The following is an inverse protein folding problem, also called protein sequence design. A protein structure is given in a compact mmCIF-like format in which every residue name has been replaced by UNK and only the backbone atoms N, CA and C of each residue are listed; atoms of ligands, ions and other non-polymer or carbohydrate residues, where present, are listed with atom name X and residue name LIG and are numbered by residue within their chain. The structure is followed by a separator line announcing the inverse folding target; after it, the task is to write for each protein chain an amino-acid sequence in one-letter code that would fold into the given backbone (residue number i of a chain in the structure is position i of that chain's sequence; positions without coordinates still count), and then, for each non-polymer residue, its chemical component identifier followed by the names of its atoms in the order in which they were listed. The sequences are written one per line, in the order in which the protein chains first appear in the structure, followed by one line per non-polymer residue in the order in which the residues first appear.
data_IF_269642169469
#
_entry.id   IF_269642169469
#
_cell.length_a   1.000
_cell.length_b   1.000
_cell.length_c   1.000
_cell.angle_alpha   90.00
_cell.angle_beta   90.00
_cell.angle_gamma   90.00
#
_symmetry.space_group_name_H-M   'P 1'
#
loop_
_entity.id
_entity.type
_entity.pdbx_description
1 polymer ?
#
# COMPACT_ATOMS: atom_id res chain seq x y z
N UNK A 1 11.17 8.96 15.19
CA UNK A 1 12.37 8.94 15.20
C UNK A 1 12.40 7.01 14.98
N UNK A 2 12.05 6.16 15.79
CA UNK A 2 12.12 4.94 15.70
C UNK A 2 11.10 4.61 14.59
N UNK A 3 9.78 4.83 14.28
CA UNK A 3 9.18 4.73 12.79
C UNK A 3 10.29 4.72 11.78
N UNK A 4 10.81 5.90 11.60
CA UNK A 4 11.47 6.64 10.29
C UNK A 4 12.89 5.81 10.45
N UNK A 5 13.74 5.12 11.23
CA UNK A 5 14.93 4.33 11.35
C UNK A 5 14.57 3.21 10.77
N UNK A 6 13.33 2.24 11.50
CA UNK A 6 12.45 1.01 10.74
C UNK A 6 12.34 0.94 9.08
N UNK A 7 11.59 2.08 9.06
CA UNK A 7 11.37 2.55 7.70
C UNK A 7 12.44 2.89 6.61
N UNK A 8 13.59 3.63 7.20
CA UNK A 8 14.91 3.72 6.47
C UNK A 8 15.50 2.11 6.26
N UNK A 9 15.36 1.42 6.97
CA UNK A 9 16.02 -0.18 7.17
C UNK A 9 15.34 -0.60 6.49
N UNK A 10 14.04 -0.90 5.94
CA UNK A 10 13.39 -1.22 5.09
C UNK A 10 13.16 -1.29 3.96
N UNK A 11 13.42 0.30 3.98
CA UNK A 11 13.22 0.57 2.48
C UNK A 11 14.36 0.34 1.66
N UNK A 12 15.69 0.64 2.53
CA UNK A 12 17.53 0.14 1.73
C UNK A 12 17.39 -1.68 1.65
N UNK A 13 16.39 -2.24 2.10
CA UNK A 13 16.31 -3.76 1.67
C UNK A 13 15.72 -4.03 0.60
N UNK A 14 14.91 -3.35 0.86
CA UNK A 14 13.70 -3.28 -0.61
C UNK A 14 14.77 -2.67 -1.59
N UNK A 15 15.18 -1.83 -1.45
CA UNK A 15 16.00 -0.92 -2.45
C UNK A 15 17.21 -2.18 -3.52
N UNK A 16 17.95 -2.65 -2.15
CA UNK A 16 18.97 -3.71 -2.75
C UNK A 16 18.01 -4.54 -3.25
N UNK A 17 17.21 -5.17 -2.94
CA UNK A 17 16.58 -6.11 -3.17
C UNK A 17 16.09 -5.88 -4.82
N UNK A 18 15.55 -4.79 -5.06
CA UNK A 18 14.67 -4.56 -6.11
C UNK A 18 16.16 -3.73 -7.10
N UNK A 19 17.38 -3.43 -6.90
CA UNK A 19 18.75 -3.29 -7.46
C UNK A 19 19.14 -4.98 -8.38
N UNK A 20 19.02 -6.23 -7.75
CA UNK A 20 19.63 -7.31 -7.55
C UNK A 20 18.63 -7.91 -8.55
N UNK A 21 17.32 -7.79 -8.51
CA UNK A 21 15.97 -8.03 -9.75
C UNK A 21 15.78 -7.16 -10.75
N UNK A 22 16.20 -6.28 -10.45
CA UNK A 22 15.40 -4.92 -11.66
C UNK A 22 16.00 -5.36 -13.58
N UNK A 23 16.71 -6.14 -13.48
CA UNK A 23 16.51 -7.47 -14.89
C UNK A 23 16.03 -8.45 -15.09
N UNK A 24 14.79 -8.71 -14.17
CA UNK A 24 14.59 -10.17 -13.96
C UNK A 24 13.17 -9.87 -14.28
N UNK A 25 12.61 -11.16 -15.01
CA UNK A 25 10.79 -10.85 -15.27
C UNK A 25 10.28 -10.75 -13.75
N UNK A 26 8.87 -9.65 -13.74
CA UNK A 26 8.67 -9.21 -12.51
C UNK A 26 8.23 -10.35 -11.64
N UNK A 27 7.67 -11.55 -12.01
CA UNK A 27 6.69 -12.68 -11.73
C UNK A 27 8.16 -13.91 -10.85
N UNK A 28 9.55 -13.14 -11.55
CA UNK A 28 10.45 -14.26 -10.70
C UNK A 28 11.20 -13.16 -9.45
N UNK A 29 10.86 -11.92 -9.50
CA UNK A 29 11.29 -11.53 -8.78
C UNK A 29 10.16 -11.33 -7.60
N UNK A 30 9.07 -11.52 -8.07
CA UNK A 30 7.95 -11.31 -6.91
C UNK A 30 8.25 -12.55 -6.24
N UNK A 31 8.55 -13.95 -6.72
CA UNK A 31 7.95 -15.06 -6.16
C UNK A 31 9.08 -14.93 -5.10
N UNK A 32 9.98 -14.65 -4.16
CA UNK A 32 10.83 -14.81 -2.78
C UNK A 32 10.08 -13.72 -1.92
N UNK A 33 9.10 -12.80 -2.65
CA UNK A 33 8.67 -11.88 -1.17
C UNK A 33 6.75 -12.48 -1.40
N UNK A 34 6.44 -13.21 -2.43
CA UNK A 34 4.89 -14.10 -2.25
C UNK A 34 5.52 -15.46 -1.04
N UNK A 35 6.57 -16.06 -1.51
CA UNK A 35 6.72 -16.68 -0.41
C UNK A 35 6.73 -16.56 1.20
N UNK A 36 7.43 -15.27 1.19
CA UNK A 36 7.91 -14.51 2.38
C UNK A 36 6.37 -14.02 3.13
N UNK A 37 5.32 -13.41 1.99
CA UNK A 37 4.45 -13.21 2.64
C UNK A 37 3.44 -14.45 2.67
N UNK A 38 3.04 -15.58 2.26
CA UNK A 38 2.51 -16.11 2.37
C UNK A 38 2.68 -17.37 4.27
N UNK A 39 4.51 -16.83 4.38
CA UNK A 39 5.30 -17.72 5.83
C UNK A 39 4.60 -16.74 7.01
N UNK A 40 4.26 -15.50 6.64
CA UNK A 40 3.70 -14.65 7.68
C UNK A 40 2.47 -14.42 7.88
N UNK A 41 1.57 -15.09 6.96
CA UNK A 41 0.33 -15.41 6.78
C UNK A 41 0.20 -16.25 7.88
N UNK A 42 0.60 -17.67 7.34
CA UNK A 42 0.82 -19.09 8.17
C UNK A 42 0.83 -18.56 9.64
N UNK A 43 1.76 -17.80 10.00
CA UNK A 43 2.30 -17.97 11.23
C UNK A 43 1.37 -17.13 11.92
N UNK A 44 0.85 -16.36 11.56
CA UNK A 44 -0.19 -15.04 12.33
C UNK A 44 -1.41 -15.85 11.86
N UNK A 45 -1.67 -16.50 11.13
CA UNK A 45 -3.24 -17.74 11.36
C UNK A 45 -2.73 -18.39 12.58
N UNK A 46 -1.83 -19.13 11.99
CA UNK A 46 -1.64 -20.50 13.24
C UNK A 46 -1.49 -19.55 15.29
N UNK A 47 -1.64 -18.42 15.26
CA UNK A 47 -1.60 -17.74 16.88
C UNK A 47 -2.70 -17.25 17.06
N UNK A 48 -3.53 -16.54 15.76
CA UNK A 48 -4.76 -15.97 16.40
C UNK A 48 -5.89 -16.68 15.61
N UNK A 49 -6.19 -17.61 14.67
CA UNK A 49 -7.15 -18.69 14.41
C UNK A 49 -7.12 -19.27 15.92
N UNK A 50 -8.41 -20.01 16.40
CA UNK A 50 -8.68 -20.35 17.15
C UNK A 50 -9.98 -21.79 16.78
N UNK A 51 -9.80 -22.84 15.88
CA UNK A 51 -10.53 -23.48 15.73
C UNK A 51 -11.75 -24.24 16.23
N UNK A 52 -11.71 -24.23 17.50
CA UNK A 52 -12.88 -25.28 18.53
C UNK A 52 -13.57 -23.46 18.86
N UNK A 53 -13.33 -22.26 18.84
CA UNK A 53 -14.29 -21.01 19.09
C UNK A 53 -15.05 -21.19 17.41
N UNK A 54 -14.40 -21.32 16.38
CA UNK A 54 -14.99 -21.60 14.96
C UNK A 54 -16.09 -22.29 15.02
N UNK A 55 -15.61 -23.78 15.61
CA UNK A 55 -17.00 -24.98 15.86
C UNK A 55 -18.00 -24.62 16.18
N UNK A 56 -17.44 -24.39 17.60
CA UNK A 56 -18.29 -24.15 18.87
C UNK A 56 -19.46 -22.90 17.63
N UNK A 57 -19.42 -21.86 17.27
CA UNK A 57 -19.84 -20.75 16.57
C UNK A 57 -20.69 -21.61 15.44
N UNK A 58 -20.07 -22.57 15.00
CA UNK A 58 -21.00 -23.17 13.72
C UNK A 58 -21.79 -23.89 14.08
N UNK A 59 -21.44 -24.61 15.18
CA UNK A 59 -22.42 -25.31 16.18
C UNK A 59 -23.97 -25.03 16.94
N UNK A 60 -23.46 -23.07 17.14
CA UNK A 60 -24.59 -22.50 17.78
C UNK A 60 -25.20 -22.08 16.70
N UNK A 61 -24.94 -21.96 15.30
CA UNK A 61 -25.99 -21.66 14.56
C UNK A 61 -26.76 -22.64 13.65
N UNK A 62 -26.29 -23.86 13.95
CA UNK A 62 -27.12 -24.72 13.48
C UNK A 62 -28.40 -25.30 14.72
N UNK A 63 -28.11 -24.68 15.91
CA UNK A 63 -29.07 -24.91 16.52
C UNK A 63 -30.00 -24.13 16.33
N UNK A 64 -29.74 -22.59 16.26
CA UNK A 64 -30.84 -22.08 16.04
C UNK A 64 -31.45 -21.71 15.04
N UNK A 65 -31.13 -22.03 13.98
CA UNK A 65 -31.77 -22.74 12.90
C UNK A 65 -32.55 -23.77 13.04
N UNK A 66 -32.41 -24.52 13.40
CA UNK A 66 -33.32 -25.65 14.35
C UNK A 66 -34.40 -25.62 15.32
N UNK A 67 -34.05 -24.37 16.26
CA UNK A 67 -34.79 -23.90 17.16
C UNK A 67 -36.04 -22.77 16.46
N UNK A 68 -35.58 -22.20 15.24
CA UNK A 68 -36.75 -21.41 14.20
C UNK A 68 -37.56 -22.37 13.24
N UNK A 69 -36.70 -23.77 13.22
CA UNK A 69 -37.65 -24.73 12.57
C UNK A 69 -38.53 -25.35 13.31
N UNK A 70 -38.18 -25.51 14.58
CA UNK A 70 -39.17 -26.31 15.93
C UNK A 70 -40.39 -25.29 16.17
N UNK A 71 -40.02 -24.00 16.42
CA UNK A 71 -40.99 -23.34 17.01
C UNK A 71 -41.67 -22.23 15.90
N UNK A 72 -41.63 -22.65 14.90
CA UNK A 72 -42.24 -22.09 13.58
C UNK A 72 -43.86 -20.95 14.24
N UNK A 73 -44.90 -21.70 14.75
CA UNK A 73 -45.96 -21.27 14.91
C UNK A 73 -45.94 -20.10 16.07
N UNK A 74 -44.81 -19.84 16.82
CA UNK A 74 -44.47 -19.18 17.83
C UNK A 74 -44.24 -17.72 17.62
N UNK A 75 -44.05 -16.55 17.57
CA UNK A 75 -43.59 -15.72 16.63
C UNK A 75 -42.72 -14.67 17.50
N UNK A 76 -42.94 -14.71 18.64
CA UNK A 76 -42.69 -14.34 19.83
C UNK A 76 -41.22 -15.11 19.89
N UNK A 77 -41.07 -16.32 19.71
CA UNK A 77 -39.66 -17.29 20.34
C UNK A 77 -39.05 -17.35 18.76
N UNK A 78 -39.57 -17.19 17.78
CA UNK A 78 -39.15 -16.84 16.33
C UNK A 78 -38.63 -15.55 15.98
N UNK A 79 -38.65 -13.95 16.63
CA UNK A 79 -38.20 -13.23 16.85
C UNK A 79 -36.97 -12.96 17.60
N UNK A 80 -37.67 -13.63 18.72
CA UNK A 80 -36.00 -13.84 19.96
C UNK A 80 -35.02 -15.03 18.88
N UNK A 81 -35.19 -15.82 18.58
CA UNK A 81 -34.27 -16.60 18.05
C UNK A 81 -33.68 -16.52 16.76
N UNK A 82 -34.18 -15.22 16.33
CA UNK A 82 -33.49 -14.30 14.96
C UNK A 82 -32.64 -13.28 15.49
N UNK A 83 -32.98 -12.61 16.61
CA UNK A 83 -31.80 -11.85 17.29
C UNK A 83 -30.58 -12.79 17.87
N UNK A 84 -31.03 -14.14 18.71
CA UNK A 84 -29.43 -14.69 19.31
C UNK A 84 -29.01 -15.05 17.96
N UNK A 85 -29.84 -15.83 16.67
CA UNK A 85 -28.86 -16.26 15.40
C UNK A 85 -28.23 -15.16 14.96
N UNK A 86 -28.38 -13.82 14.61
CA UNK A 86 -27.87 -12.60 14.42
C UNK A 86 -26.78 -12.58 15.36
N UNK A 87 -26.76 -12.45 16.40
CA UNK A 87 -25.67 -12.59 17.77
C UNK A 87 -24.69 -13.60 17.37
N UNK A 88 -24.92 -14.38 17.01
CA UNK A 88 -24.39 -15.76 16.68
C UNK A 88 -23.66 -15.82 15.84
N UNK A 89 -24.17 -14.91 14.54
CA UNK A 89 -23.31 -14.96 13.21
C UNK A 89 -22.49 -13.90 13.69
N UNK A 90 -22.64 -12.39 14.65
CA UNK A 90 -21.57 -11.67 14.41
C UNK A 90 -20.40 -12.13 15.39
N UNK A 91 -20.44 -13.10 16.48
CA UNK A 91 -19.57 -14.00 16.92
C UNK A 91 -18.98 -14.64 16.22
N UNK A 92 -19.23 -14.85 15.34
CA UNK A 92 -19.02 -16.27 14.07
C UNK A 92 -17.89 -15.05 13.35
N UNK A 93 -18.57 -14.30 12.70
CA UNK A 93 -17.83 -13.43 11.83
C UNK A 93 -16.77 -12.49 12.41
N UNK A 94 -16.93 -12.31 13.97
CA UNK A 94 -15.62 -11.40 14.90
C UNK A 94 -14.79 -12.80 14.65
N UNK A 95 -14.68 -13.86 15.11
CA UNK A 95 -13.73 -14.60 15.31
C UNK A 95 -12.66 -15.35 14.05
N UNK A 96 -13.98 -14.84 12.56
CA UNK A 96 -13.19 -15.07 11.20
C UNK A 96 -11.93 -13.84 10.83
N UNK A 97 -12.82 -12.49 11.39
CA UNK A 97 -11.91 -11.21 10.66
C UNK A 97 -10.92 -11.33 11.85
N UNK A 98 -10.27 -11.64 13.02
CA UNK A 98 -9.56 -11.27 13.98
C UNK A 98 -8.36 -11.58 13.09
N UNK A 99 -8.07 -13.39 12.80
CA UNK A 99 -6.73 -13.34 12.14
C UNK A 99 -6.51 -12.98 10.47
N UNK A 100 -7.75 -12.31 9.41
CA UNK A 100 -7.52 -11.53 8.53
C UNK A 100 -7.12 -9.65 9.31
N UNK A 101 -7.08 -9.38 9.72
CA UNK A 101 -6.92 -8.48 10.72
C UNK A 101 -5.49 -8.70 10.89
N UNK A 102 -5.11 -9.31 11.75
CA UNK A 102 -3.45 -9.64 12.50
C UNK A 102 -2.67 -9.75 11.17
N UNK A 103 -3.28 -9.99 10.13
CA UNK A 103 -2.53 -10.59 8.90
C UNK A 103 -2.40 -9.10 8.41
N UNK A 104 -2.89 -8.57 8.12
CA UNK A 104 -3.53 -7.42 7.22
C UNK A 104 -2.19 -6.36 8.08
N UNK A 105 -2.21 -6.72 9.26
CA UNK A 105 -1.72 -5.88 9.49
C UNK A 105 0.15 -5.96 9.62
N UNK A 106 0.50 -7.20 10.21
CA UNK A 106 1.72 -7.62 9.72
C UNK A 106 1.98 -7.90 8.09
N UNK A 107 1.49 -7.92 7.23
CA UNK A 107 1.66 -7.84 5.94
C UNK A 107 2.14 -6.36 5.39
N UNK A 108 1.53 -5.43 6.52
CA UNK A 108 1.30 -4.14 5.57
C UNK A 108 2.26 -3.31 5.20
N UNK A 109 3.96 -3.65 6.05
CA UNK A 109 4.96 -3.02 6.06
C UNK A 109 5.38 -3.76 4.33
N UNK A 110 4.99 -5.06 4.74
CA UNK A 110 5.72 -5.64 2.96
C UNK A 110 4.98 -5.14 1.53
N UNK A 111 3.51 -4.72 1.80
CA UNK A 111 2.75 -4.59 0.66
C UNK A 111 2.97 -2.93 0.57
N UNK A 112 2.99 -2.06 1.63
CA UNK A 112 3.65 -0.94 1.04
C UNK A 112 5.09 -0.69 0.73
N UNK A 113 5.76 -1.58 0.80
CA UNK A 113 6.92 -1.59 -0.32
C UNK A 113 6.95 -2.46 -1.77
N UNK A 114 5.93 -3.56 -1.28
CA UNK A 114 5.95 -4.00 -2.81
C UNK A 114 4.85 -3.10 -4.12
N UNK A 115 4.05 -2.09 -3.48
CA UNK A 115 3.34 -1.01 -3.86
C UNK A 115 4.23 -0.59 -4.92
N UNK A 116 5.32 0.35 -4.02
CA UNK A 116 6.34 1.01 -4.34
C UNK A 116 7.41 0.52 -6.02
N UNK A 117 7.12 -0.69 -5.67
CA UNK A 117 8.10 -1.66 -7.10
C UNK A 117 7.36 -2.07 -8.01
N UNK A 118 6.21 -2.76 -7.79
CA UNK A 118 5.15 -3.29 -8.45
C UNK A 118 4.03 -2.79 -8.82
N UNK A 119 3.56 -2.06 -7.88
CA UNK A 119 2.28 -0.89 -8.73
C UNK A 119 2.19 0.29 -9.15
N UNK A 120 3.33 0.49 -9.66
CA UNK A 120 3.91 2.01 -9.88
C UNK A 120 4.91 1.80 -10.80
N UNK A 121 4.89 2.45 -12.26
CA UNK A 121 6.51 2.82 -13.34
C UNK A 121 6.87 4.24 -13.22
N UNK A 122 8.39 3.51 -13.11
CA UNK A 122 9.42 5.32 -13.80
C UNK A 122 8.50 5.83 -14.75
N UNK A 123 8.47 6.96 -14.89
CA UNK A 123 8.29 7.61 -16.05
C UNK A 123 9.03 7.27 -17.64
N UNK A 124 8.30 6.91 -18.22
CA UNK A 124 9.26 6.80 -19.69
C UNK A 124 9.50 8.24 -20.42
N UNK A 125 10.66 7.80 -20.96
CA UNK A 125 10.95 9.31 -21.80
C UNK A 125 9.42 9.50 -22.87
N UNK A 126 9.32 10.85 -22.64
CA UNK A 126 8.54 11.39 -23.59
C UNK A 126 6.96 11.44 -22.42
N UNK A 127 6.77 10.89 -21.45
CA UNK A 127 5.92 11.33 -21.02
C UNK A 127 5.98 12.10 -20.01
N UNK A 128 4.55 12.50 -19.41
CA UNK A 128 4.59 13.82 -18.89
C UNK A 128 3.57 13.15 -17.44
N UNK A 129 3.75 13.87 -16.18
CA UNK A 129 3.55 13.87 -15.48
C UNK A 129 3.26 15.37 -14.29
N UNK A 130 2.28 15.32 -13.75
CA UNK A 130 2.11 16.60 -12.17
C UNK A 130 2.92 16.36 -11.27
N UNK A 131 4.08 17.03 -10.90
CA UNK A 131 4.35 17.37 -9.60
C UNK A 131 3.39 18.44 -8.62
N UNK A 132 2.64 17.94 -7.47
CA UNK A 132 1.81 18.63 -6.81
C UNK A 132 2.66 18.84 -5.24
N UNK A 133 2.84 19.93 -4.90
CA UNK A 133 3.14 20.02 -3.51
C UNK A 133 2.19 20.68 -3.02
N UNK A 134 1.80 19.70 -1.58
CA UNK A 134 -0.06 20.50 -0.38
C UNK A 134 0.94 20.83 0.53
N UNK A 135 0.29 21.93 0.99
CA UNK A 135 0.48 23.08 1.87
C UNK A 135 -0.36 23.05 3.35
N UNK A 136 0.24 22.95 4.25
CA UNK A 136 -0.79 23.10 5.73
C UNK A 136 -1.28 23.90 5.46
N UNK A 137 -0.82 25.55 4.97
CA UNK A 137 -1.86 26.65 4.82
C UNK A 137 -1.96 27.41 4.01
N UNK A 138 -3.24 27.96 3.45
CA UNK A 138 -3.26 29.14 2.05
C UNK A 138 -1.93 29.88 1.72
N UNK A 139 -0.90 29.85 0.94
CA UNK A 139 0.44 30.86 0.93
C UNK A 139 0.40 31.88 0.46
N UNK A 140 0.59 32.59 1.65
CA UNK A 140 0.83 33.83 1.91
C UNK A 140 2.33 33.94 1.27
N UNK A 141 2.73 33.79 -0.62
CA UNK A 141 3.89 33.61 -0.88
C UNK A 141 4.82 35.67 -1.48
N UNK A 142 4.19 36.18 -0.52
CA UNK A 142 4.66 37.57 -0.75
C UNK A 142 4.45 38.02 -2.23
N UNK A 143 3.63 37.44 -2.76
CA UNK A 143 3.92 37.91 -4.45
C UNK A 143 4.83 36.58 -5.42
N UNK A 144 5.74 36.04 -4.67
CA UNK A 144 7.03 35.86 -5.73
C UNK A 144 6.08 34.17 -5.75
N UNK A 145 6.07 33.96 -7.08
CA UNK A 145 5.85 32.47 -7.79
C UNK A 145 7.04 31.47 -7.55
N UNK A 146 6.49 30.31 -6.89
CA UNK A 146 7.88 29.60 -6.52
C UNK A 146 7.84 28.73 -7.36
N UNK A 147 9.94 28.58 -7.49
CA UNK A 147 10.80 27.88 -8.44
C UNK A 147 10.78 27.03 -9.00
N UNK A 148 10.47 25.87 -9.84
CA UNK A 148 11.26 24.31 -9.70
C UNK A 148 12.16 24.52 -10.12
N UNK A 149 13.47 23.79 -9.90
CA UNK A 149 14.49 23.11 -10.46
C UNK A 149 14.69 21.47 -10.79
N UNK A 150 14.73 21.38 -12.00
CA UNK A 150 14.42 19.68 -12.02
C UNK A 150 15.99 19.80 -13.01
N UNK A 151 16.02 18.19 -12.10
CA UNK A 151 17.79 17.34 -12.81
C UNK A 151 17.96 17.37 -14.22
N UNK A 152 18.84 17.24 -14.55
CA UNK A 152 19.05 16.62 -16.21
C UNK A 152 18.39 15.40 -16.33
N UNK A 153 17.41 15.34 -18.00
CA UNK A 153 16.49 15.03 -18.42
C UNK A 153 14.72 14.96 -18.11
N UNK A 154 14.46 15.83 -17.18
CA UNK A 154 13.63 16.27 -16.81
C UNK A 154 13.39 17.48 -17.32
N UNK A 155 12.21 18.04 -18.00
CA UNK A 155 11.54 19.58 -18.27
C UNK A 155 10.25 20.22 -17.25
N UNK A 156 10.60 21.11 -16.88
CA UNK A 156 9.24 21.67 -16.48
C UNK A 156 8.68 22.71 -18.02
N UNK A 157 7.51 22.34 -17.82
CA UNK A 157 6.91 22.62 -19.17
C UNK A 157 6.02 23.68 -18.36
N UNK A 158 5.42 23.86 -17.68
CA UNK A 158 4.47 24.67 -16.96
C UNK A 158 5.02 25.66 -15.73
N UNK A 159 4.99 27.25 -15.70
CA UNK A 159 5.21 27.75 -14.10
C UNK A 159 4.54 27.16 -13.18
N UNK A 160 4.81 27.54 -11.82
CA UNK A 160 3.60 27.43 -10.68
C UNK A 160 2.20 27.75 -10.95
N UNK A 161 1.47 26.34 -11.37
CA UNK A 161 0.23 27.39 -10.86
C UNK A 161 -0.30 26.71 -9.55
N UNK A 162 -1.19 27.29 -8.92
CA UNK A 162 -1.88 27.87 -7.48
C UNK A 162 -3.00 27.31 -7.69
N UNK A 163 -3.20 26.29 -6.77
CA UNK A 163 -4.76 25.76 -6.33
C UNK A 163 -5.13 26.64 -5.22
N UNK A 164 -5.57 27.40 -5.14
CA UNK A 164 -6.31 27.98 -3.39
C UNK A 164 -7.18 26.95 -3.21
N UNK A 165 -8.56 26.43 -3.34
CA UNK A 165 -9.16 25.45 -3.28
C UNK A 165 -7.99 24.18 -2.54
N UNK A 166 -7.14 23.82 -2.98
CA UNK A 166 -6.85 22.42 -2.45
C UNK A 166 -5.36 22.82 -1.87
N UNK A 167 -4.68 24.21 -2.17
CA UNK A 167 -3.89 24.43 -0.93
C UNK A 167 -2.16 24.07 -1.75
N UNK A 168 -2.09 23.81 -2.99
CA UNK A 168 -1.33 22.73 -3.53
C UNK A 168 -1.28 23.55 -4.73
N UNK A 169 0.13 23.64 -5.05
CA UNK A 169 0.99 24.53 -5.68
C UNK A 169 1.48 23.16 -6.68
N UNK A 170 1.04 22.91 -8.19
CA UNK A 170 1.06 22.03 -9.61
C UNK A 170 1.82 22.50 -10.49
N UNK A 171 3.05 21.54 -10.75
CA UNK A 171 3.90 21.57 -12.28
C UNK A 171 3.48 20.78 -13.01
N UNK A 172 3.48 21.21 -14.32
CA UNK A 172 4.01 20.08 -15.17
C UNK A 172 5.10 19.29 -15.56
N UNK A 173 5.76 18.53 -15.16
CA UNK A 173 7.27 18.03 -15.66
C UNK A 173 7.10 16.75 -16.98
N UNK A 174 7.98 16.61 -17.82
CA UNK A 174 8.08 15.78 -18.25
C UNK A 174 9.38 15.15 -18.57
N UNK A 175 9.42 13.47 -19.15
CA UNK A 175 10.67 13.10 -18.71
C UNK A 175 11.37 13.34 -20.14
N UNK A 176 12.16 13.52 -20.61
CA UNK A 176 13.47 13.81 -21.67
C UNK A 176 14.45 12.81 -21.75
N UNK A 177 15.10 12.36 -20.39
CA UNK A 177 15.72 11.43 -20.78
C UNK A 177 15.68 10.83 -19.61
N UNK A 178 16.86 9.46 -19.19
CA UNK A 178 16.77 8.81 -17.81
C UNK A 178 17.66 9.48 -16.77
N UNK A 179 16.88 9.70 -16.10
CA UNK A 179 17.20 10.50 -14.97
C UNK A 179 16.47 9.77 -13.30
N UNK A 180 17.72 9.79 -12.57
CA UNK A 180 17.29 9.38 -11.13
C UNK A 180 18.17 10.44 -10.02
N UNK A 181 16.99 11.57 -9.83
CA UNK A 181 17.48 12.48 -9.22
C UNK A 181 16.67 13.02 -8.54
N UNK A 182 16.71 14.37 -7.94
CA UNK A 182 16.06 15.47 -6.92
C UNK A 182 15.14 16.66 -7.28
N UNK A 183 14.29 16.62 -7.81
CA UNK A 183 13.01 17.85 -8.09
C UNK A 183 13.31 18.76 -6.27
N UNK A 184 13.69 19.75 -6.81
CA UNK A 184 13.54 20.75 -5.96
C UNK A 184 12.53 22.33 -6.20
N UNK A 185 11.71 22.09 -5.34
CA UNK A 185 11.08 23.44 -5.54
C UNK A 185 11.33 24.55 -4.39
N UNK A 186 11.20 25.50 -4.87
CA UNK A 186 11.89 26.58 -4.59
C UNK A 186 11.23 27.35 -4.27
N UNK A 187 10.56 27.79 -2.53
CA UNK A 187 9.66 28.48 -1.79
C UNK A 187 10.56 30.22 -1.08
N UNK A 188 9.34 30.53 -1.03
CA UNK A 188 10.35 31.99 0.11
C UNK A 188 10.91 31.27 1.54
N UNK A 189 9.96 30.42 1.56
CA UNK A 189 10.61 29.97 3.57
C UNK A 189 11.73 28.73 3.57
N UNK A 190 12.35 28.23 2.09
CA UNK A 190 12.53 27.25 1.83
C UNK A 190 12.69 26.43 0.72
N UNK A 191 13.05 25.28 0.57
CA UNK A 191 13.40 24.35 -0.60
C UNK A 191 12.53 23.05 -0.12
N UNK A 192 11.79 22.62 -1.01
CA UNK A 192 11.32 20.96 -1.22
C UNK A 192 11.97 20.27 -1.95
N UNK A 193 12.36 18.94 -1.37
CA UNK A 193 13.14 17.99 -2.08
C UNK A 193 12.36 16.92 -2.83
N UNK A 194 12.28 16.49 -3.72
CA UNK A 194 11.61 15.05 -4.42
C UNK A 194 12.40 14.27 -5.07
N UNK A 195 12.47 13.27 -4.78
CA UNK A 195 13.05 12.40 -5.32
C UNK A 195 12.21 11.58 -6.36
N UNK A 196 12.76 12.02 -7.92
CA UNK A 196 12.17 11.57 -9.29
C UNK A 196 12.76 10.81 -9.97
N UNK A 197 11.81 9.41 -10.89
CA UNK A 197 12.51 8.43 -11.01
C UNK A 197 12.25 8.25 -12.96
N UNK A 198 13.28 8.53 -13.39
CA UNK A 198 12.50 8.02 -15.10
C UNK A 198 13.27 6.95 -15.83
N UNK A 199 12.79 6.70 -17.13
CA UNK A 199 13.34 5.47 -17.95
C UNK A 199 12.60 4.62 -18.01
N UNK A 200 13.04 3.19 -19.04
CA UNK A 200 12.51 1.97 -18.90
C UNK A 200 12.59 1.07 -18.23
N UNK A 201 13.66 1.17 -17.37
CA UNK A 201 13.99 0.07 -16.24
C UNK A 201 13.02 -0.14 -14.61
N UNK A 202 12.31 -0.73 -14.54
CA UNK A 202 11.72 -0.83 -13.30
C UNK A 202 12.09 -1.14 -12.13
N UNK A 203 12.10 0.28 -11.30
CA UNK A 203 13.13 0.68 -10.38
C UNK A 203 12.01 1.19 -8.90
N UNK A 204 12.26 1.14 -7.73
CA UNK A 204 11.30 1.46 -7.01
C UNK A 204 10.78 3.31 -7.05
N UNK A 205 9.62 3.28 -6.89
CA UNK A 205 9.25 4.56 -7.06
C UNK A 205 8.75 5.37 -6.02
N UNK A 206 8.77 6.40 -5.69
CA UNK A 206 8.24 6.98 -4.62
C UNK A 206 7.36 7.93 -5.32
N UNK A 207 5.85 7.60 -5.07
CA UNK A 207 4.95 8.90 -5.47
C UNK A 207 5.04 9.99 -4.68
N UNK A 208 4.76 9.64 -3.33
CA UNK A 208 4.74 10.42 -2.44
C UNK A 208 5.70 10.84 -1.07
N UNK A 209 5.64 11.72 -0.97
CA UNK A 209 6.74 12.03 0.45
C UNK A 209 6.14 13.34 1.11
N UNK A 210 5.88 12.62 2.73
CA UNK A 210 4.71 13.12 3.18
C UNK A 210 5.30 13.90 4.76
N UNK A 211 4.88 15.06 5.41
CA UNK A 211 5.63 15.30 6.47
C UNK A 211 4.76 14.62 7.75
N UNK A 212 4.39 13.59 7.66
CA UNK A 212 3.62 13.17 9.06
C UNK A 212 4.18 11.43 9.23
N UNK A 213 4.94 11.46 10.77
CA UNK A 213 5.45 9.99 10.64
C UNK A 213 4.29 9.01 10.49
N UNK A 214 3.50 9.01 10.80
CA UNK A 214 2.57 7.97 10.79
C UNK A 214 2.22 7.30 9.23
N UNK A 215 2.46 8.22 9.02
CA UNK A 215 1.70 8.62 6.96
C UNK A 215 3.11 7.84 6.42
N UNK A 216 4.19 7.82 6.52
CA UNK A 216 5.45 6.43 6.41
C UNK A 216 5.49 5.18 6.01
N UNK A 217 3.99 4.69 7.06
CA UNK A 217 3.75 3.41 7.09
C UNK A 217 3.36 3.44 5.60
N UNK A 218 2.42 4.30 5.37
CA UNK A 218 1.99 4.28 3.94
C UNK A 218 2.69 4.47 2.62
N UNK A 219 3.89 5.76 2.93
CA UNK A 219 4.25 6.19 1.87
C UNK A 219 5.87 5.80 2.66
N UNK A 220 6.67 4.62 2.64
CA UNK A 220 7.71 4.09 2.94
C UNK A 220 9.23 4.70 2.35
N UNK A 221 9.01 5.16 1.30
CA UNK A 221 10.01 5.27 -0.32
C UNK A 221 11.17 6.47 0.34
N UNK A 222 10.65 7.82 1.00
CA UNK A 222 11.57 9.10 1.32
C UNK A 222 11.42 9.17 3.01
N UNK A 223 12.37 10.10 3.38
CA UNK A 223 12.38 10.52 4.39
C UNK A 223 11.30 11.20 4.69
N UNK A 224 10.97 11.64 5.78
CA UNK A 224 10.25 13.05 6.30
C UNK A 224 10.13 13.87 5.42
N UNK A 225 9.40 14.90 5.18
CA UNK A 225 9.53 16.47 4.84
C UNK A 225 9.74 16.77 6.39
N UNK A 226 10.77 17.86 6.42
CA UNK A 226 11.27 18.90 7.76
C UNK A 226 9.75 19.20 7.63
N UNK A 227 9.84 18.77 9.97
CA UNK A 227 8.81 20.02 9.85
C UNK A 227 8.33 21.26 9.08
N UNK A 228 7.18 21.83 8.97
CA UNK A 228 7.05 23.08 7.73
C UNK A 228 5.57 23.41 7.48
N UNK A 229 5.87 24.04 6.26
CA UNK A 229 4.38 24.57 5.84
C UNK A 229 3.97 23.33 4.68
N UNK A 230 4.51 22.60 4.48
CA UNK A 230 4.16 21.14 3.77
C UNK A 230 4.07 19.66 3.96
N UNK A 231 2.41 19.69 3.45
CA UNK A 231 1.93 18.32 4.34
C UNK A 231 2.62 16.82 3.62
N UNK A 232 2.79 17.68 2.70
CA UNK A 232 2.99 16.26 1.33
C UNK A 232 3.48 16.67 -0.03
N UNK A 233 4.36 16.28 -0.55
CA UNK A 233 4.81 15.93 -2.09
C UNK A 233 4.57 15.34 -2.75
N UNK A 234 4.26 15.30 -4.11
CA UNK A 234 3.60 14.03 -4.94
C UNK A 234 3.93 13.95 -6.37
N UNK A 235 4.28 13.09 -6.78
CA UNK A 235 4.41 12.97 -8.53
C UNK A 235 3.62 11.50 -8.80
N UNK A 236 2.47 11.86 -9.78
CA UNK A 236 1.83 11.24 -10.44
C UNK A 236 2.33 10.23 -11.26
N UNK A 237 2.69 9.12 -10.85
CA UNK A 237 3.33 7.96 -11.69
C UNK A 237 2.53 7.12 -12.48
N UNK A 238 2.40 6.65 -13.92
CA UNK A 238 1.75 5.69 -14.41
C UNK A 238 1.92 3.99 -13.54
N UNK A 239 0.63 3.53 -13.22
CA UNK A 239 0.22 2.22 -12.40
C UNK A 239 1.31 1.15 -13.89
N UNK A 240 1.81 0.68 -12.83
CA UNK A 240 2.52 -0.74 -13.41
C UNK A 240 1.63 -1.85 -13.69
N UNK A 241 1.41 -2.47 -14.57
CA UNK A 241 1.03 -4.25 -14.64
C UNK A 241 2.02 -4.69 -14.19
N UNK A 242 2.29 -6.44 -13.37
CA UNK A 242 2.72 -7.26 -13.90
C UNK A 242 2.38 -8.56 -14.51
N UNK A 243 3.10 -8.63 -15.57
CA UNK A 243 2.34 -10.21 -16.41
C UNK A 243 2.96 -11.38 -15.67
N UNK A 244 1.86 -12.34 -15.93
CA UNK A 244 1.59 -13.11 -15.05
C UNK A 244 1.67 -14.17 -16.43
N UNK A 245 1.66 -15.51 -16.28
CA UNK A 245 1.37 -16.51 -17.44
C UNK A 245 0.95 -16.24 -19.03
N UNK A 246 1.34 -14.74 -19.44
CA UNK A 246 1.16 -14.15 -20.50
C UNK A 246 0.01 -13.05 -20.12
N UNK A 247 -0.69 -12.99 -19.03
CA UNK A 247 -1.99 -12.23 -18.92
C UNK A 247 -0.98 -10.67 -18.29
N UNK A 248 -1.43 -9.24 -18.40
CA UNK A 248 -1.09 -8.34 -17.53
C UNK A 248 -2.24 -7.66 -16.26
N UNK A 249 -1.86 -7.77 -15.49
CA UNK A 249 -2.54 -7.88 -14.51
C UNK A 249 -1.92 -6.39 -12.88
N UNK A 250 -2.94 -6.31 -11.78
CA UNK A 250 -2.43 -5.69 -11.13
C UNK A 250 -1.38 -6.55 -10.19
N UNK A 251 -0.27 -5.64 -9.83
CA UNK A 251 0.28 -6.93 -8.76
C UNK A 251 -0.13 -7.80 -7.62
N UNK A 252 -1.24 -7.04 -7.07
CA UNK A 252 -1.90 -7.83 -5.95
C UNK A 252 -2.20 -9.17 -6.26
N UNK A 253 -2.99 -9.24 -7.34
CA UNK A 253 -3.70 -10.38 -7.92
C UNK A 253 -2.33 -11.40 -8.11
N UNK A 254 -1.34 -11.36 -8.95
CA UNK A 254 -0.30 -11.92 -9.09
C UNK A 254 0.39 -12.11 -7.92
N UNK A 255 0.74 -11.48 -6.64
CA UNK A 255 0.96 -11.97 -5.25
C UNK A 255 -0.25 -12.82 -4.79
N UNK A 256 -1.23 -13.24 -4.86
CA UNK A 256 -1.81 -13.66 -4.46
C UNK A 256 -2.47 -15.33 -5.01
N UNK A 257 -2.29 -14.85 -6.63
CA UNK A 257 -1.37 -16.12 -7.47
C UNK A 257 -0.68 -17.01 -6.92
N UNK A 258 0.67 -16.76 -6.56
CA UNK A 258 1.96 -17.11 -6.41
C UNK A 258 1.66 -17.59 -4.88
N UNK A 259 1.70 -16.47 -3.98
CA UNK A 259 1.38 -16.97 -1.92
C UNK A 259 0.34 -18.20 -1.87
N UNK A 260 -0.64 -17.91 -2.25
CA UNK A 260 -1.90 -18.79 -2.17
C UNK A 260 -1.49 -20.42 -2.61
N UNK A 261 -0.96 -21.01 -3.43
CA UNK A 261 -0.34 -22.63 -3.76
C UNK A 261 0.96 -22.53 -2.67
N UNK A 262 2.00 -21.79 -2.01
CA UNK A 262 3.07 -21.93 -1.21
C UNK A 262 2.17 -22.36 0.39
N UNK A 263 1.09 -21.27 0.67
CA UNK A 263 0.50 -20.91 2.03
C UNK A 263 -0.46 -22.19 1.88
N UNK A 264 -1.31 -23.28 1.07
CA UNK A 264 -1.79 -24.66 0.70
C UNK A 264 -1.02 -25.58 1.07
N UNK A 265 0.11 -25.54 0.37
CA UNK A 265 1.42 -26.43 0.73
C UNK A 265 1.96 -26.72 2.35
N UNK A 266 2.10 -25.61 2.90
CA UNK A 266 2.77 -24.86 3.91
C UNK A 266 1.56 -25.01 5.51
N UNK A 267 0.49 -25.26 5.10
CA UNK A 267 -0.69 -24.80 5.93
C UNK A 267 -0.83 -25.81 6.71
N UNK A 268 -0.63 -27.69 6.64
CA UNK A 268 -0.41 -28.71 7.59
C UNK A 268 0.80 -28.58 8.48
N UNK A 269 2.07 -28.47 7.65
CA UNK A 269 3.20 -28.00 8.73
C UNK A 269 3.09 -27.02 9.81
N UNK A 270 2.22 -25.18 9.93
CA UNK A 270 1.73 -24.59 10.85
C UNK A 270 0.74 -25.20 11.55
N UNK A 271 0.16 -26.62 11.22
CA UNK A 271 -1.07 -26.44 12.11
C UNK A 271 -2.68 -25.76 11.49
N UNK A 272 -2.47 -24.93 10.48
CA UNK A 272 -3.31 -24.11 9.72
C UNK A 272 -4.13 -25.13 9.55
N UNK A 273 -5.47 -25.15 9.85
CA UNK A 273 -7.22 -25.24 9.38
C UNK A 273 -7.50 -24.03 8.85
N UNK A 274 -8.24 -24.16 7.77
CA UNK A 274 -9.20 -23.12 6.77
C UNK A 274 -10.49 -23.98 6.64
#
# INVERSE_FOLDING_TARGET
MLVEWINLGLSRLFDAYAALTGGLPPWVSMTPLAVSAALVMLFVFRHTSSPKRIERSKSLLRAYLMEMRLFSDEPALVFGAQGRLLLANAGYLFWMAVPIACASVALWPLLAQMERYYGQSPLKIGETALFTVHLDRPVDTGGSTPRLVAPAGIEVETPAVRVEAEQSVVWRIRATGESAGILRAEFSWGQVEKRIETGGRRRPVDARRVAAAMSLWLHPGESRLPDGRVEWAEIEYPSAEVPLFGLSMHWLWALMLISMPVALLLKRRFGVVF
#
